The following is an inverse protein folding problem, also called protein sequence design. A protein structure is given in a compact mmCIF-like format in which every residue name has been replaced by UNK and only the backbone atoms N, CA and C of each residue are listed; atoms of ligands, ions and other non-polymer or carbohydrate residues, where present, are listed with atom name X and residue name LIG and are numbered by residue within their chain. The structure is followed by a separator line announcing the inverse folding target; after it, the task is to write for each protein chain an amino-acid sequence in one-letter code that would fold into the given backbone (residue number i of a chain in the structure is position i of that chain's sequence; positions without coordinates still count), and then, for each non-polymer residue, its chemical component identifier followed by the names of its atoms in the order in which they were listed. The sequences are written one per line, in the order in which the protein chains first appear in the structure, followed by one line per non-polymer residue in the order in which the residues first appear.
data_IF_814196872585
#
_entry.id   IF_814196872585
#
_cell.length_a   1.000
_cell.length_b   1.000
_cell.length_c   1.000
_cell.angle_alpha   90.00
_cell.angle_beta   90.00
_cell.angle_gamma   90.00
#
_symmetry.space_group_name_H-M   'P 1'
#
loop_
_entity.id
_entity.type
_entity.pdbx_description
1 polymer ?
#
# COMPACT_ATOMS: atom_id res chain seq x y z
N UNK A 1 3.72 -63.06 -6.77
CA UNK A 1 3.53 -61.39 -6.78
C UNK A 1 4.52 -60.72 -5.87
N UNK A 2 5.21 -60.22 -5.89
CA UNK A 2 6.44 -59.73 -5.22
C UNK A 2 6.16 -58.72 -4.72
N UNK A 3 5.87 -58.42 -3.58
CA UNK A 3 6.05 -57.06 -2.29
C UNK A 3 7.41 -56.57 -2.26
N UNK A 4 7.07 -55.56 -2.79
CA UNK A 4 8.42 -54.58 -2.92
C UNK A 4 8.76 -54.06 -1.55
N UNK A 5 9.55 -54.67 -0.82
CA UNK A 5 10.11 -53.82 0.62
C UNK A 5 10.60 -52.12 -0.02
N UNK A 6 9.55 -51.72 0.69
CA UNK A 6 10.42 -49.96 0.75
C UNK A 6 10.68 -50.12 2.36
N UNK A 7 12.85 -49.24 1.66
CA UNK A 7 13.61 -49.82 2.45
C UNK A 7 13.53 -48.25 3.62
N UNK A 8 13.81 -48.56 4.12
CA UNK A 8 13.69 -47.03 6.02
C UNK A 8 14.15 -46.25 5.30
N UNK A 9 14.84 -45.86 4.24
CA UNK A 9 15.48 -44.83 3.17
C UNK A 9 14.34 -44.35 2.82
N UNK A 10 13.88 -45.22 1.45
CA UNK A 10 12.54 -44.58 0.61
C UNK A 10 11.01 -44.31 1.31
N UNK A 11 11.02 -45.12 3.22
CA UNK A 11 10.18 -44.17 3.87
C UNK A 11 10.75 -42.77 4.36
N UNK A 12 11.85 -42.75 4.83
CA UNK A 12 12.27 -41.54 5.01
C UNK A 12 12.18 -40.25 3.76
N UNK A 13 12.60 -40.26 2.53
CA UNK A 13 12.39 -39.69 1.26
C UNK A 13 10.66 -39.39 1.57
N UNK A 14 10.04 -40.01 1.62
CA UNK A 14 8.42 -39.91 1.06
C UNK A 14 7.94 -39.08 2.25
N UNK A 15 8.58 -39.29 3.43
CA UNK A 15 8.15 -38.52 4.40
C UNK A 15 8.87 -36.99 4.33
N UNK A 16 9.96 -36.93 4.17
CA UNK A 16 10.75 -35.51 3.44
C UNK A 16 9.84 -34.88 2.21
N UNK A 17 9.05 -35.32 1.90
CA UNK A 17 8.73 -35.04 0.49
C UNK A 17 7.12 -34.83 0.44
N UNK A 18 6.36 -35.22 1.71
CA UNK A 18 5.32 -34.82 2.08
C UNK A 18 5.53 -33.48 2.73
N UNK A 19 6.28 -33.71 3.47
CA UNK A 19 6.17 -32.14 4.48
C UNK A 19 6.98 -31.04 3.60
N UNK A 20 7.85 -31.11 3.04
CA UNK A 20 8.26 -30.30 1.77
C UNK A 20 6.78 -29.14 1.10
N UNK A 21 5.96 -30.86 0.29
CA UNK A 21 4.46 -30.69 -0.17
C UNK A 21 3.71 -29.31 0.62
N UNK A 22 3.62 -29.65 1.99
CA UNK A 22 3.14 -29.30 2.88
C UNK A 22 2.96 -27.64 3.02
N UNK A 23 4.18 -27.61 3.64
CA UNK A 23 4.96 -26.59 3.56
C UNK A 23 4.96 -25.54 2.09
N UNK A 24 5.26 -25.80 1.12
CA UNK A 24 4.79 -25.36 -0.01
C UNK A 24 3.76 -24.86 -0.34
N UNK A 25 2.53 -25.74 0.24
CA UNK A 25 1.47 -25.45 -0.25
C UNK A 25 1.32 -24.29 0.77
N UNK A 26 1.61 -23.99 2.26
CA UNK A 26 1.09 -23.06 2.63
C UNK A 26 1.74 -21.45 2.51
N UNK A 27 2.87 -21.72 2.17
CA UNK A 27 3.56 -20.65 1.57
C UNK A 27 2.88 -20.00 0.09
N UNK A 28 2.28 -20.95 -0.92
CA UNK A 28 1.68 -20.32 -1.78
C UNK A 28 0.37 -19.63 -1.51
N UNK A 29 -0.10 -20.46 -0.37
CA UNK A 29 -1.41 -19.86 -0.05
C UNK A 29 -1.59 -18.24 0.27
N UNK A 30 -0.47 -18.28 0.89
CA UNK A 30 -0.38 -16.88 1.95
C UNK A 30 0.67 -15.87 0.88
N UNK A 31 0.64 -16.28 -0.09
CA UNK A 31 1.05 -15.35 -1.24
C UNK A 31 -0.24 -15.03 -2.12
N UNK A 32 -0.95 -15.62 -2.23
CA UNK A 32 -2.28 -15.56 -3.05
C UNK A 32 -2.94 -14.84 -2.20
N UNK A 33 -3.05 -14.76 -0.91
CA UNK A 33 -4.74 -14.42 0.39
C UNK A 33 -3.64 -12.70 -0.08
N UNK A 34 -2.13 -12.41 0.58
CA UNK A 34 -1.44 -11.22 0.58
C UNK A 34 -1.80 -10.53 -0.91
N UNK A 35 -1.65 -11.37 -1.84
CA UNK A 35 -1.77 -10.48 -3.28
C UNK A 35 -2.98 -9.84 -3.55
N UNK A 36 -4.05 -10.72 -3.22
CA UNK A 36 -5.30 -10.28 -3.16
C UNK A 36 -6.27 -9.49 -2.60
N UNK A 37 -5.73 -9.68 -1.28
CA UNK A 37 -5.79 -8.33 -0.31
C UNK A 37 -5.45 -6.96 -0.83
N UNK A 38 -4.30 -7.07 -1.25
CA UNK A 38 -3.33 -5.37 -1.85
C UNK A 38 -4.84 -4.95 -3.07
N UNK A 39 -4.93 -6.33 -3.77
CA UNK A 39 -5.70 -5.70 -5.24
C UNK A 39 -7.19 -5.17 -4.67
N UNK A 40 -7.53 -5.44 -3.69
CA UNK A 40 -8.61 -4.63 -2.95
C UNK A 40 -8.80 -3.01 -2.90
N UNK A 41 -7.77 -2.48 -2.46
CA UNK A 41 -7.88 -1.52 -2.98
C UNK A 41 -7.66 -0.17 -4.06
N UNK A 42 -7.16 -1.01 -5.31
CA UNK A 42 -6.75 -0.90 -6.24
C UNK A 42 -8.34 -0.97 -6.73
N UNK A 43 -9.10 -1.72 -6.43
CA UNK A 43 -10.43 -1.79 -6.87
C UNK A 43 -11.26 -0.39 -7.74
N UNK A 44 -11.92 -0.23 -8.56
CA UNK A 44 -12.10 1.41 -9.23
C UNK A 44 -13.26 1.91 -8.52
N UNK A 45 -14.10 1.33 -7.50
CA UNK A 45 -14.98 1.97 -6.86
C UNK A 45 -14.23 2.28 -5.28
N UNK A 46 -13.15 1.57 -4.64
CA UNK A 46 -12.60 1.81 -3.48
C UNK A 46 -11.32 2.31 -3.28
N UNK A 47 -10.88 2.40 -5.17
CA UNK A 47 -10.05 3.50 -4.92
C UNK A 47 -9.98 4.91 -5.25
N UNK A 48 -11.57 5.35 -5.76
CA UNK A 48 -12.33 6.53 -5.79
C UNK A 48 -12.84 7.25 -4.60
N UNK A 49 -13.27 6.15 -4.10
CA UNK A 49 -13.49 6.19 -2.05
C UNK A 49 -12.67 6.46 -1.62
N UNK A 50 -10.94 5.92 -1.65
CA UNK A 50 -9.64 6.15 -1.14
C UNK A 50 -9.19 7.72 -1.30
N UNK A 51 -9.12 7.99 -2.76
CA UNK A 51 -8.78 9.33 -3.61
C UNK A 51 -9.56 10.13 -2.73
N UNK A 52 -11.00 10.15 -2.91
CA UNK A 52 -12.20 10.94 -2.55
C UNK A 52 -12.03 11.53 -0.98
N UNK A 53 -11.41 10.40 0.08
CA UNK A 53 -11.39 10.76 1.63
C UNK A 53 -10.09 11.67 1.63
N UNK A 54 -8.70 10.82 1.04
CA UNK A 54 -7.46 11.80 1.24
C UNK A 54 -7.62 13.11 0.68
N UNK A 55 -8.60 13.37 -0.05
CA UNK A 55 -8.80 15.12 -0.82
C UNK A 55 -9.71 15.46 0.29
N UNK A 56 -10.61 14.93 1.01
CA UNK A 56 -11.55 15.73 1.95
C UNK A 56 -10.72 16.35 3.04
N UNK A 57 -9.54 15.22 3.90
CA UNK A 57 -8.69 15.02 5.05
C UNK A 57 -7.39 16.23 4.80
N UNK A 58 -7.36 16.59 3.66
CA UNK A 58 -6.54 17.36 3.22
C UNK A 58 -5.30 16.95 2.57
N UNK A 59 -3.92 17.16 2.13
CA UNK A 59 -2.59 16.41 2.04
C UNK A 59 -1.92 17.30 2.83
N UNK A 60 -0.60 16.22 3.59
CA UNK A 60 0.09 17.00 4.88
C UNK A 60 0.69 16.09 5.23
N UNK A 61 1.52 15.98 5.94
CA UNK A 61 2.38 15.09 6.59
C UNK A 61 1.52 14.46 8.14
N UNK A 62 0.86 14.89 8.35
CA UNK A 62 0.03 14.21 9.88
C UNK A 62 -0.57 13.36 9.37
N UNK A 63 0.10 12.35 10.37
CA UNK A 63 -0.26 10.99 10.62
C UNK A 63 -1.50 10.84 11.17
N UNK A 64 -2.19 11.54 12.18
CA UNK A 64 -3.12 11.72 12.90
C UNK A 64 -4.41 11.98 11.61
N UNK A 65 -4.21 12.49 10.18
CA UNK A 65 -5.11 12.52 9.56
C UNK A 65 -5.55 11.27 8.67
N UNK A 66 -3.98 10.22 8.32
CA UNK A 66 -4.09 8.67 7.79
C UNK A 66 -4.74 8.23 8.64
N UNK A 67 -4.84 8.06 10.54
CA UNK A 67 -6.04 7.25 11.25
C UNK A 67 -7.42 7.59 10.50
N UNK A 68 -7.88 8.65 10.44
CA UNK A 68 -9.34 9.14 9.80
C UNK A 68 -9.52 8.41 8.59
N UNK A 69 -8.98 8.57 7.72
CA UNK A 69 -8.74 7.84 5.98
C UNK A 69 -9.22 6.22 6.55
N UNK A 70 -8.25 5.78 7.24
CA UNK A 70 -8.02 4.64 7.96
C UNK A 70 -9.27 3.67 8.10
N UNK A 71 -9.93 4.81 9.28
CA UNK A 71 -11.02 4.62 9.87
C UNK A 71 -12.51 4.22 8.51
N UNK A 72 -12.50 5.37 7.84
CA UNK A 72 -13.38 5.29 6.63
C UNK A 72 -13.16 4.47 5.89
N UNK A 73 -12.16 4.18 5.41
CA UNK A 73 -11.67 2.99 4.34
C UNK A 73 -12.26 1.37 4.83
N UNK A 74 -11.69 1.19 6.13
CA UNK A 74 -11.58 -0.04 6.35
C UNK A 74 -13.14 -1.16 6.39
N UNK A 75 -14.14 -0.39 6.65
CA UNK A 75 -15.36 -0.98 6.22
C UNK A 75 -15.67 -1.00 4.92
N UNK A 76 -15.19 -0.28 4.13
CA UNK A 76 -15.55 0.03 2.99
C UNK A 76 -14.81 -1.28 1.87
N UNK A 77 -13.37 -1.53 2.67
CA UNK A 77 -13.03 -2.28 2.28
C UNK A 77 -13.25 -3.87 2.56
N UNK A 78 -13.70 -4.16 3.63
CA UNK A 78 -13.49 -5.13 4.53
C UNK A 78 -15.36 -5.48 3.61
N UNK A 79 -16.10 -5.01 3.25
CA UNK A 79 -17.26 -5.11 2.50
C UNK A 79 -17.08 -5.34 0.91
N UNK A 80 -15.57 -4.57 0.46
CA UNK A 80 -15.68 -5.26 -1.21
C UNK A 80 -14.79 -6.66 -0.88
N UNK A 81 -14.31 -7.45 0.14
CA UNK A 81 -14.02 -8.39 -0.57
C UNK A 81 -14.17 -9.65 1.00
N UNK A 82 -13.82 -10.62 0.93
CA UNK A 82 -14.13 -11.77 1.61
C UNK A 82 -12.82 -11.91 2.86
N UNK A 83 -11.25 -11.57 1.92
CA UNK A 83 -10.31 -11.83 2.24
C UNK A 83 -9.49 -10.29 3.17
N UNK A 84 -10.73 -9.23 2.89
CA UNK A 84 -10.07 -8.11 3.34
C UNK A 84 -10.51 -8.27 5.17
N UNK A 85 -9.22 -7.84 5.35
CA UNK A 85 -10.00 -8.08 7.05
C UNK A 85 -10.93 -6.20 7.71
N UNK A 86 -11.51 -6.61 8.71
CA UNK A 86 -12.08 -5.32 9.17
C UNK A 86 -11.05 -4.04 9.64
N UNK A 87 -10.10 -4.36 9.60
CA UNK A 87 -8.63 -4.20 10.21
C UNK A 87 -8.18 -3.52 8.92
N UNK A 88 -7.80 -3.68 7.99
CA UNK A 88 -7.54 -3.39 6.90
C UNK A 88 -6.42 -2.62 6.67
N UNK A 89 -6.83 -1.29 7.26
CA UNK A 89 -5.30 -0.56 7.65
C UNK A 89 -5.35 -0.49 9.50
N UNK A 90 -4.42 -1.08 9.73
CA UNK A 90 -4.57 -1.10 11.31
C UNK A 90 -4.21 0.10 12.01
N UNK A 91 -3.60 1.15 11.41
CA UNK A 91 -3.73 2.82 11.75
C UNK A 91 -3.32 3.21 10.68
N UNK A 92 -3.09 4.47 10.55
CA UNK A 92 -2.61 6.16 9.77
C UNK A 92 -1.49 5.42 9.03
N UNK A 93 -0.39 4.69 10.14
CA UNK A 93 0.64 4.56 8.80
C UNK A 93 0.83 3.71 7.94
N UNK A 94 0.13 2.62 8.32
CA UNK A 94 -0.27 1.66 7.73
C UNK A 94 -1.41 2.50 5.91
N UNK A 95 -2.14 3.17 6.62
CA UNK A 95 -2.67 3.69 5.33
C UNK A 95 -1.71 4.25 4.55
N UNK A 96 -0.91 5.39 5.11
CA UNK A 96 -0.06 6.06 4.62
C UNK A 96 0.84 5.59 3.26
N UNK A 97 1.33 4.05 4.05
CA UNK A 97 2.36 3.39 3.22
C UNK A 97 1.45 2.64 2.34
N UNK A 98 0.53 2.45 2.23
CA UNK A 98 -0.06 2.18 1.04
C UNK A 98 -0.52 3.14 -0.04
N UNK A 99 -0.89 3.99 0.66
CA UNK A 99 -1.25 5.51 -0.51
C UNK A 99 0.33 5.69 -1.01
N UNK A 100 1.60 6.15 -0.24
CA UNK A 100 2.68 6.19 -0.95
C UNK A 100 3.42 4.90 -1.90
N UNK A 101 3.17 3.90 -1.98
CA UNK A 101 3.46 2.58 -2.55
C UNK A 101 2.73 2.39 -3.64
N UNK A 102 1.16 2.69 -3.22
CA UNK A 102 0.10 2.23 -4.52
C UNK A 102 0.33 3.81 -5.35
N UNK A 103 -0.02 4.76 -4.86
CA UNK A 103 -0.51 6.04 -5.84
C UNK A 103 0.68 7.25 -5.77
N UNK A 104 1.69 7.38 -4.72
CA UNK A 104 2.18 8.45 -4.72
C UNK A 104 3.12 8.30 -5.22
N UNK A 105 4.41 7.27 -5.25
CA UNK A 105 5.65 6.77 -5.60
C UNK A 105 5.30 6.24 -7.28
N UNK A 106 4.44 5.34 -7.76
CA UNK A 106 4.16 5.30 -8.79
C UNK A 106 3.82 6.89 -10.00
N UNK A 107 2.91 7.82 -9.17
CA UNK A 107 2.58 9.01 -10.24
C UNK A 107 3.83 9.67 -10.04
N UNK A 108 4.94 9.85 -9.12
CA UNK A 108 6.18 10.47 -9.09
C UNK A 108 7.23 9.91 -10.33
N UNK A 109 7.37 8.95 -10.15
CA UNK A 109 8.15 8.07 -11.20
C UNK A 109 7.55 7.97 -12.54
N UNK A 110 6.04 8.13 -12.79
CA UNK A 110 6.10 8.71 -14.55
C UNK A 110 6.28 10.17 -14.36
N UNK A 111 6.29 10.86 -13.92
CA UNK A 111 6.35 12.33 -13.79
C UNK A 111 7.72 12.86 -14.00
N UNK A 112 8.70 11.98 -13.34
CA UNK A 112 10.40 12.29 -13.67
C UNK A 112 10.74 11.39 -14.78
N UNK A 113 9.76 10.41 -15.87
CA UNK A 113 10.73 9.69 -16.65
C UNK A 113 9.69 10.21 -18.19
N UNK A 114 8.95 11.07 -17.97
CA UNK A 114 8.25 11.42 -19.62
C UNK A 114 7.68 10.08 -20.27
N UNK A 115 7.43 8.60 -19.62
CA UNK A 115 7.04 7.65 -20.12
C UNK A 115 5.52 7.79 -20.26
N UNK A 116 5.03 7.66 -21.18
CA UNK A 116 4.04 7.22 -22.17
C UNK A 116 3.78 5.92 -21.78
N UNK A 117 3.02 5.43 -20.25
CA UNK A 117 3.11 3.55 -20.35
C UNK A 117 1.57 3.44 -20.31
N UNK A 118 1.72 2.89 -21.52
CA UNK A 118 0.41 2.02 -21.75
C UNK A 118 -0.86 1.78 -21.58
N UNK A 119 -1.76 2.18 -22.05
CA UNK A 119 -3.18 2.36 -21.49
C UNK A 119 -3.59 1.25 -20.90
N UNK A 120 -3.92 0.96 -19.49
CA UNK A 120 -5.20 0.51 -19.20
C UNK A 120 -6.44 2.24 -19.04
N UNK A 121 -7.07 2.17 -19.86
CA UNK A 121 -8.10 2.79 -19.90
C UNK A 121 -8.68 3.31 -18.37
N UNK A 122 -7.89 3.56 -17.47
CA UNK A 122 -8.50 3.93 -15.51
C UNK A 122 -9.25 5.50 -16.08
N UNK A 123 -10.48 5.32 -16.05
CA UNK A 123 -11.29 6.26 -16.21
C UNK A 123 -11.66 7.52 -14.94
N UNK A 124 -11.02 6.97 -14.15
CA UNK A 124 -10.53 7.83 -13.25
C UNK A 124 -8.95 8.59 -12.95
N UNK A 125 -8.23 8.26 -13.59
CA UNK A 125 -6.82 8.74 -13.92
C UNK A 125 -6.93 10.35 -13.72
N UNK A 126 -7.60 11.15 -14.50
CA UNK A 126 -7.67 12.14 -14.51
C UNK A 126 -7.92 12.98 -12.85
N UNK A 127 -8.97 12.17 -11.97
CA UNK A 127 -9.53 12.73 -10.96
C UNK A 127 -8.37 12.13 -9.59
N UNK A 128 -7.12 11.25 -9.99
CA UNK A 128 -6.74 10.48 -9.06
C UNK A 128 -5.45 11.41 -9.33
N UNK A 129 -5.18 11.52 -10.67
CA UNK A 129 -3.68 13.18 -10.74
C UNK A 129 -3.66 13.97 -10.23
N UNK A 130 -4.85 14.68 -10.35
CA UNK A 130 -5.37 15.69 -9.86
C UNK A 130 -5.18 16.02 -8.10
N UNK A 131 -5.68 14.57 -7.62
CA UNK A 131 -5.75 14.49 -5.84
C UNK A 131 -4.30 14.73 -5.84
N UNK A 132 -3.40 13.48 -6.36
CA UNK A 132 -1.68 13.48 -5.96
C UNK A 132 -1.14 15.00 -6.44
N UNK A 133 -1.20 15.50 -7.44
CA UNK A 133 -0.75 16.63 -7.64
C UNK A 133 -0.94 17.81 -6.50
N UNK A 134 -2.03 18.06 -5.93
CA UNK A 134 -2.57 18.86 -5.16
C UNK A 134 -2.33 18.29 -3.46
N UNK A 135 -1.33 17.13 -3.57
CA UNK A 135 -0.97 17.08 -2.31
C UNK A 135 0.77 16.67 -2.24
N UNK A 136 1.66 16.51 -3.64
CA UNK A 136 2.18 17.20 -4.19
C UNK A 136 2.57 18.55 -3.43
N UNK A 137 1.78 19.87 -4.54
CA UNK A 137 1.71 20.69 -3.54
C UNK A 137 1.96 21.65 -2.27
N UNK A 138 1.10 20.45 -1.71
CA UNK A 138 0.82 20.46 -0.48
C UNK A 138 2.26 20.43 0.38
N UNK A 139 2.72 19.12 -0.03
CA UNK A 139 3.76 18.85 1.01
C UNK A 139 5.46 19.94 0.47
N UNK A 140 5.30 20.26 -0.79
CA UNK A 140 6.40 21.10 -1.20
C UNK A 140 5.96 22.74 -0.08
N UNK A 141 4.57 22.95 0.40
CA UNK A 141 4.50 24.04 0.82
C UNK A 141 5.01 23.64 1.95
N UNK A 142 4.24 22.53 2.98
CA UNK A 142 4.79 23.02 4.19
C UNK A 142 6.57 22.50 4.81
N UNK A 143 7.26 21.85 3.29
CA UNK A 143 8.33 21.56 3.86
C UNK A 143 9.10 22.63 3.48
N UNK A 144 8.90 23.66 2.53
CA UNK A 144 9.46 25.46 2.64
C UNK A 144 9.14 26.33 4.02
N UNK A 145 7.76 25.77 4.63
CA UNK A 145 7.65 26.23 5.81
C UNK A 145 8.46 26.12 6.94
N UNK A 146 8.35 24.72 7.16
CA UNK A 146 9.51 23.99 8.25
C UNK A 146 11.13 24.45 7.99
N UNK A 147 11.51 24.75 6.79
CA UNK A 147 12.91 25.04 6.15
C UNK A 147 12.99 26.46 6.93
N UNK A 148 11.96 27.55 6.33
CA UNK A 148 12.12 29.00 6.27
C UNK A 148 11.76 29.46 8.02
N UNK A 149 11.10 28.43 9.12
CA UNK A 149 11.02 28.71 10.31
C UNK A 149 12.36 27.87 11.04
N UNK A 150 12.78 26.97 10.62
CA UNK A 150 14.18 26.45 10.93
C UNK A 150 15.62 27.78 10.99
N UNK A 151 15.76 28.01 9.59
CA UNK A 151 16.80 29.24 9.11
C UNK A 151 16.11 30.61 10.41
N UNK A 152 14.89 30.72 10.08
CA UNK A 152 14.33 32.05 11.38
C UNK A 152 15.26 31.89 12.80
N UNK A 153 14.66 30.58 13.39
CA UNK A 153 15.68 29.96 14.38
C UNK A 153 16.71 30.32 14.75
N UNK A 154 17.15 29.85 13.75
CA UNK A 154 19.08 29.68 13.80
C UNK A 154 19.64 30.72 13.64
N UNK A 155 18.89 31.75 12.68
CA UNK A 155 19.16 33.65 12.77
C UNK A 155 19.46 33.95 13.94
N UNK A 156 18.29 33.85 15.03
CA UNK A 156 17.88 34.43 16.14
C UNK A 156 19.43 33.94 17.13
N UNK A 157 19.82 32.71 16.79
CA UNK A 157 20.81 32.47 18.19
C UNK A 157 22.29 32.60 17.51
N UNK A 158 22.59 33.10 16.68
CA UNK A 158 23.93 33.77 16.26
C UNK A 158 23.86 34.97 16.74
N UNK A 159 23.05 36.19 17.16
CA UNK A 159 22.73 37.43 17.37
C UNK A 159 23.16 37.74 19.32
N UNK A 160 23.47 36.66 19.88
CA UNK A 160 23.64 36.83 21.22
C UNK A 160 25.33 36.49 21.29
#
# INVERSE_FOLDING_TARGET
MARKFISGDDLAAIRIFIVSLGMAGTAITGAIIEGRVESVILMPSNKVQFMKEIAILGPGLEMKKGGVVAAKMNPVLHKSSLLATPYYFYDGESCYSCFRNEYLHPYLRRKNTNDTQAYIVDEFKPFVDQVLKSYEESLNKDLQHMLEEEISVESQHIKL
#
